data_IF_975296130809
#
_entry.id   IF_975296130809
#
_cell.length_a   1.000
_cell.length_b   1.000
_cell.length_c   1.000
_cell.angle_alpha   90.00
_cell.angle_beta   90.00
_cell.angle_gamma   90.00
#
_symmetry.space_group_name_H-M   'P 1'
#
loop_
_entity.id
_entity.type
_entity.pdbx_description
1 polymer ?
#
# COMPACT_ATOMS: atom_id res chain seq x y z
N UNK A 1 -25.59 0.12 -24.90
CA UNK A 1 -26.75 0.44 -24.01
C UNK A 1 -26.24 -0.21 -22.41
N UNK A 2 -26.31 0.77 -21.32
CA UNK A 2 -26.55 0.50 -20.06
C UNK A 2 -25.59 0.06 -18.93
N UNK A 3 -24.23 0.09 -19.57
CA UNK A 3 -23.04 0.15 -18.13
C UNK A 3 -22.63 1.04 -17.21
N UNK A 4 -23.37 2.25 -17.67
CA UNK A 4 -22.91 3.59 -16.97
C UNK A 4 -23.85 3.84 -15.71
N UNK A 5 -25.08 2.94 -15.77
CA UNK A 5 -26.05 2.66 -14.39
C UNK A 5 -25.50 1.80 -13.03
N UNK A 6 -24.04 1.15 -13.39
CA UNK A 6 -24.01 0.31 -12.55
C UNK A 6 -22.78 0.63 -11.43
N UNK A 7 -22.19 1.83 -12.23
CA UNK A 7 -21.51 2.79 -11.40
C UNK A 7 -21.99 3.56 -9.84
N UNK A 8 -21.83 3.43 -9.00
CA UNK A 8 -22.25 4.52 -7.49
C UNK A 8 -20.75 5.37 -7.82
N UNK A 9 -21.22 6.40 -7.91
CA UNK A 9 -20.16 8.04 -7.27
C UNK A 9 -20.81 8.61 -6.65
N UNK A 10 -19.67 9.53 -6.10
CA UNK A 10 -20.64 10.77 -4.91
C UNK A 10 -19.48 11.43 -3.94
N UNK A 11 -19.56 12.52 -3.56
CA UNK A 11 -18.42 12.80 -2.41
C UNK A 11 -19.64 12.92 -1.01
N UNK A 12 -18.95 12.33 0.29
CA UNK A 12 -19.43 12.29 1.04
C UNK A 12 -18.44 12.50 2.33
N UNK A 13 -18.48 13.59 3.10
CA UNK A 13 -17.54 14.13 3.97
C UNK A 13 -16.13 14.39 3.54
N UNK A 14 -15.93 15.35 2.23
CA UNK A 14 -14.86 15.78 1.94
C UNK A 14 -14.21 14.08 0.62
N UNK A 15 -14.31 12.91 1.41
CA UNK A 15 -14.31 12.10 0.52
C UNK A 15 -15.20 11.35 -0.78
N UNK A 16 -14.08 11.24 -1.60
CA UNK A 16 -14.56 10.37 -3.38
C UNK A 16 -14.89 9.55 -3.09
N UNK A 17 -16.23 8.81 -3.27
CA UNK A 17 -16.42 7.35 -3.74
C UNK A 17 -16.67 6.71 -5.15
N UNK A 18 -16.32 5.78 -5.40
CA UNK A 18 -16.39 5.23 -6.87
C UNK A 18 -16.96 3.52 -6.28
N UNK A 19 -17.93 3.32 -6.52
CA UNK A 19 -18.20 1.54 -6.43
C UNK A 19 -18.78 1.11 -7.94
N UNK A 20 -18.54 0.11 -7.78
CA UNK A 20 -19.29 -1.11 -8.93
C UNK A 20 -20.08 -1.90 -8.24
N UNK A 21 -21.56 -1.53 -8.53
CA UNK A 21 -22.90 -2.64 -8.28
C UNK A 21 -22.48 -4.30 -9.20
N UNK A 22 -22.74 -5.34 -8.24
CA UNK A 22 -22.66 -6.43 -8.85
C UNK A 22 -23.29 -6.22 -9.78
N UNK A 23 -23.45 -7.23 -11.22
CA UNK A 23 -24.52 -7.80 -11.99
C UNK A 23 -25.52 -8.99 -12.00
N UNK A 24 -26.83 -8.79 -12.21
CA UNK A 24 -27.53 -9.14 -12.14
C UNK A 24 -27.60 -10.59 -12.34
N UNK A 25 -26.83 -11.17 -13.19
CA UNK A 25 -26.73 -12.66 -13.38
C UNK A 25 -25.26 -13.79 -13.24
N UNK A 26 -24.18 -12.76 -11.78
CA UNK A 26 -23.39 -13.50 -11.81
C UNK A 26 -21.96 -13.02 -12.55
N UNK A 27 -22.49 -12.39 -13.97
CA UNK A 27 -21.59 -11.75 -15.03
C UNK A 27 -20.41 -10.94 -13.83
N UNK A 28 -19.08 -11.01 -14.39
CA UNK A 28 -18.35 -10.13 -13.53
C UNK A 28 -18.14 -8.73 -14.73
N UNK A 29 -18.07 -8.11 -14.10
CA UNK A 29 -18.19 -6.40 -14.77
C UNK A 29 -16.94 -5.85 -14.13
N UNK A 30 -16.35 -4.80 -14.91
CA UNK A 30 -15.21 -4.34 -14.66
C UNK A 30 -15.55 -2.73 -15.19
N UNK A 31 -15.41 -1.58 -14.76
CA UNK A 31 -15.37 -0.04 -15.01
C UNK A 31 -14.26 0.15 -14.27
N UNK A 32 -13.87 1.10 -15.72
CA UNK A 32 -12.55 2.15 -15.82
C UNK A 32 -12.94 3.55 -15.40
N UNK A 33 -12.31 4.21 -14.64
CA UNK A 33 -12.69 5.57 -14.15
C UNK A 33 -11.47 6.10 -13.77
N UNK A 34 -11.36 7.34 -14.59
CA UNK A 34 -9.91 8.36 -14.52
C UNK A 34 -10.49 9.67 -13.75
N UNK A 35 -9.69 10.17 -12.68
CA UNK A 35 -10.13 10.91 -11.56
C UNK A 35 -8.91 11.64 -11.49
N UNK A 36 -8.93 12.99 -11.97
CA UNK A 36 -8.35 14.06 -11.72
C UNK A 36 -8.36 15.12 -10.03
N UNK A 37 -7.17 15.06 -9.67
CA UNK A 37 -7.26 15.75 -8.38
C UNK A 37 -6.42 16.76 -8.14
N UNK A 38 -6.05 17.52 -7.43
CA UNK A 38 -5.29 18.30 -6.70
C UNK A 38 -4.23 18.26 -5.77
N UNK A 39 -5.22 17.64 -4.63
CA UNK A 39 -3.99 16.77 -3.64
C UNK A 39 -4.78 15.44 -3.01
N UNK A 40 -4.01 14.36 -2.63
CA UNK A 40 -4.37 13.47 -2.05
C UNK A 40 -4.11 13.15 -0.74
N UNK A 41 -4.66 13.33 0.21
CA UNK A 41 -4.48 12.91 1.56
C UNK A 41 -5.01 10.80 1.89
N UNK A 42 -5.52 10.78 1.48
CA UNK A 42 -6.03 9.26 1.77
C UNK A 42 -6.71 8.64 0.23
N UNK A 43 -6.04 7.33 0.29
CA UNK A 43 -6.71 6.41 -0.70
C UNK A 43 -6.98 4.81 -0.07
N UNK A 44 -8.48 4.31 -0.37
CA UNK A 44 -8.69 3.26 0.09
C UNK A 44 -9.23 2.43 -1.36
N UNK A 45 -8.37 1.62 -1.76
CA UNK A 45 -8.94 0.48 -2.81
C UNK A 45 -9.55 -0.99 -2.11
N UNK A 46 -10.38 -1.33 -3.01
CA UNK A 46 -10.80 -2.78 -2.66
C UNK A 46 -11.10 -3.44 -4.05
N UNK A 47 -10.82 -4.30 -3.83
CA UNK A 47 -10.92 -5.53 -5.24
C UNK A 47 -10.44 -4.48 -6.66
N UNK A 48 -9.77 -3.27 -6.29
CA UNK A 48 -9.50 -2.69 -7.53
C UNK A 48 -8.19 -2.68 -8.41
N UNK A 49 -8.23 -1.77 -9.60
CA UNK A 49 -6.48 -1.90 -9.80
C UNK A 49 -6.41 -0.44 -9.56
N UNK A 50 -5.22 0.07 -9.16
CA UNK A 50 -5.52 1.90 -9.05
C UNK A 50 -3.71 1.97 -9.69
N UNK A 51 -3.78 3.44 -10.02
CA UNK A 51 -2.10 3.63 -10.87
C UNK A 51 -2.73 4.84 -10.97
N UNK A 52 -1.74 5.18 -10.07
CA UNK A 52 -1.37 6.90 -9.86
C UNK A 52 -0.14 7.61 -10.92
N UNK A 53 -0.99 8.35 -11.82
CA UNK A 53 0.47 9.02 -12.68
C UNK A 53 0.62 10.54 -11.84
N UNK A 54 2.07 10.34 -11.87
CA UNK A 54 2.94 11.36 -11.36
C UNK A 54 2.82 11.52 -9.91
N UNK A 55 3.56 12.36 -9.57
CA UNK A 55 4.02 12.10 -7.46
C UNK A 55 3.43 12.50 -6.59
N UNK A 56 2.73 11.87 -6.03
CA UNK A 56 1.85 12.52 -4.90
C UNK A 56 2.67 13.22 -4.00
N UNK A 57 2.74 14.30 -4.12
CA UNK A 57 3.06 15.51 -2.77
C UNK A 57 2.34 16.09 -2.06
N UNK A 58 2.18 15.29 -0.59
CA UNK A 58 1.76 15.96 0.11
C UNK A 58 2.55 15.61 1.90
N UNK A 59 1.91 16.74 2.89
CA UNK A 59 2.67 16.35 4.09
C UNK A 59 2.22 15.18 4.66
N UNK A 60 1.24 14.18 4.63
CA UNK A 60 0.79 13.17 4.94
C UNK A 60 0.16 12.39 4.45
N UNK A 61 0.07 11.40 3.95
CA UNK A 61 -0.41 10.37 2.75
C UNK A 61 -0.79 8.98 3.63
N UNK A 62 -2.32 8.84 3.66
CA UNK A 62 -2.96 7.37 4.15
C UNK A 62 -3.04 6.75 3.29
N UNK A 63 -2.59 4.96 2.89
CA UNK A 63 -3.22 4.02 1.65
C UNK A 63 -3.56 2.73 2.40
N UNK A 64 -4.83 2.83 2.21
CA UNK A 64 -5.74 1.69 2.64
C UNK A 64 -6.03 0.44 1.26
N UNK A 65 -5.70 -0.99 0.68
CA UNK A 65 -5.59 -1.68 0.50
C UNK A 65 -6.12 -2.90 0.85
N UNK A 66 -7.13 -3.67 0.58
CA UNK A 66 -8.08 -4.58 0.55
C UNK A 66 -8.35 -5.76 -0.49
N UNK A 67 -9.03 -7.14 -0.07
CA UNK A 67 -9.75 -8.25 -1.40
C UNK A 67 -9.02 -7.89 -2.71
N UNK A 68 -7.59 -8.23 -3.01
CA UNK A 68 -7.05 -8.49 -3.95
C UNK A 68 -6.84 -6.75 -4.48
N UNK A 69 -7.11 -6.05 -3.85
CA UNK A 69 -6.51 -4.29 -4.60
C UNK A 69 -5.11 -4.43 -5.05
N UNK A 70 -4.60 -3.49 -6.41
CA UNK A 70 -3.30 -3.39 -6.45
C UNK A 70 -3.17 -1.73 -6.47
N UNK A 71 -2.01 -1.09 -6.32
CA UNK A 71 -1.80 0.09 -6.47
C UNK A 71 -0.59 0.30 -6.65
N UNK A 72 -0.07 1.03 -8.02
CA UNK A 72 1.04 1.45 -8.29
C UNK A 72 1.51 2.96 -8.47
N UNK A 73 2.11 3.66 -7.40
CA UNK A 73 2.42 5.30 -7.12
C UNK A 73 3.62 5.38 -7.02
N UNK A 74 4.41 6.72 -7.44
CA UNK A 74 4.94 7.23 -7.28
C UNK A 74 4.89 8.76 -5.76
N UNK A 75 5.77 8.63 -4.75
CA UNK A 75 5.58 9.59 -3.54
C UNK A 75 6.43 10.41 -2.96
N UNK A 76 6.09 11.73 -2.78
CA UNK A 76 7.22 12.60 -2.03
C UNK A 76 6.48 13.18 -0.74
N UNK A 77 6.68 12.61 0.57
CA UNK A 77 5.89 12.80 1.61
C UNK A 77 6.14 13.02 2.60
N UNK A 78 6.31 13.35 4.02
CA UNK A 78 6.45 13.87 5.09
C UNK A 78 6.10 12.07 5.67
N UNK A 79 5.07 12.03 5.88
CA UNK A 79 4.59 10.87 6.97
C UNK A 79 4.03 9.99 5.47
N UNK A 80 4.06 8.78 5.26
CA UNK A 80 3.45 7.61 4.40
C UNK A 80 3.05 6.36 5.76
N UNK A 81 1.39 6.18 5.51
CA UNK A 81 0.79 5.28 6.29
C UNK A 81 0.12 4.51 5.37
N UNK A 82 0.76 2.92 5.24
CA UNK A 82 -0.12 2.11 4.25
C UNK A 82 -0.83 1.11 5.79
N UNK A 83 -2.25 0.51 4.99
CA UNK A 83 -2.59 -0.59 5.18
C UNK A 83 -2.48 -1.65 4.24
N UNK A 84 -2.37 -2.93 3.84
CA UNK A 84 -2.49 -3.71 3.02
C UNK A 84 -2.67 -5.36 3.13
N UNK A 85 -3.60 -5.72 3.14
CA UNK A 85 -4.01 -7.17 3.17
C UNK A 85 -4.70 -7.15 1.91
N UNK A 86 -5.56 -9.53 2.58
CA UNK A 86 -6.31 -9.93 1.61
C UNK A 86 -6.03 -9.49 0.20
N UNK A 87 -4.54 -10.56 0.16
CA UNK A 87 -4.09 -10.58 -1.21
C UNK A 87 -4.15 -9.24 -2.01
N UNK A 88 -3.86 -8.44 -1.60
CA UNK A 88 -3.47 -7.24 -2.14
C UNK A 88 -1.86 -6.69 -2.76
N UNK A 89 -1.73 -5.79 -3.43
CA UNK A 89 -0.10 -5.71 -4.15
C UNK A 89 -0.01 -4.36 -4.32
N UNK A 90 1.04 -3.52 -3.69
CA UNK A 90 1.24 -2.05 -3.92
C UNK A 90 2.86 -2.18 -4.26
N UNK A 91 3.02 -1.61 -5.36
CA UNK A 91 4.60 -1.15 -5.90
C UNK A 91 4.51 0.24 -5.36
N UNK A 92 5.39 0.66 -4.32
CA UNK A 92 5.67 2.47 -3.98
C UNK A 92 6.83 2.72 -4.03
N UNK A 93 7.20 4.06 -4.73
CA UNK A 93 8.52 4.48 -5.39
C UNK A 93 8.89 6.11 -4.57
N UNK A 94 9.81 6.73 -4.74
CA UNK A 94 9.67 7.96 -4.02
C UNK A 94 10.30 8.24 -2.97
N UNK A 95 9.94 9.09 -2.75
CA UNK A 95 10.90 9.56 -0.85
C UNK A 95 9.85 10.03 0.15
N UNK A 96 10.43 9.50 1.54
CA UNK A 96 9.27 9.90 2.50
C UNK A 96 10.09 10.09 3.66
N UNK A 97 9.85 11.05 4.93
CA UNK A 97 10.78 11.01 6.12
C UNK A 97 9.99 9.88 7.08
N UNK A 98 9.00 9.58 7.00
CA UNK A 98 8.50 8.96 8.22
C UNK A 98 7.38 7.53 7.06
N UNK A 99 7.86 6.21 7.27
CA UNK A 99 7.20 5.11 6.58
C UNK A 99 6.31 3.67 7.83
N UNK A 100 5.70 4.21 7.51
CA UNK A 100 4.64 3.05 8.78
C UNK A 100 3.60 1.97 7.61
N UNK A 101 4.44 0.74 7.67
CA UNK A 101 3.48 -0.44 7.03
C UNK A 101 3.04 -1.33 7.67
N UNK A 102 1.78 -1.93 7.52
CA UNK A 102 1.31 -3.04 7.75
C UNK A 102 0.72 -3.85 6.44
N UNK A 103 1.08 -4.40 6.67
CA UNK A 103 0.97 -5.56 5.59
C UNK A 103 0.22 -7.34 6.09
N UNK A 104 -0.59 -7.81 5.78
CA UNK A 104 -1.47 -8.90 6.63
C UNK A 104 -2.08 -10.23 5.58
N UNK A 105 -2.46 -11.21 5.71
CA UNK A 105 -3.19 -11.77 4.78
C UNK A 105 -2.79 -11.87 3.18
N UNK A 106 -1.55 -12.51 3.15
CA UNK A 106 -1.05 -12.88 1.72
C UNK A 106 -0.73 -11.30 1.13
N UNK A 107 -0.80 -10.03 1.66
CA UNK A 107 -0.24 -8.47 1.10
C UNK A 107 0.97 -9.04 0.52
N UNK A 108 1.56 -8.50 -0.48
CA UNK A 108 2.77 -8.12 -0.96
C UNK A 108 3.00 -6.87 -0.91
N UNK A 109 3.98 -6.05 -0.72
CA UNK A 109 4.27 -4.29 -1.01
C UNK A 109 5.50 -4.81 -1.51
N UNK A 110 5.91 -3.87 -2.37
CA UNK A 110 7.39 -3.39 -3.07
C UNK A 110 7.88 -2.13 -2.94
N UNK A 111 8.61 -2.21 -1.96
CA UNK A 111 8.67 -0.30 -1.84
C UNK A 111 10.69 -0.22 -1.53
N UNK A 112 11.01 -1.23 -2.24
CA UNK A 112 12.46 -1.54 -2.14
C UNK A 112 13.31 0.34 -3.16
N UNK A 113 12.14 0.93 -3.97
CA UNK A 113 13.00 2.01 -4.21
C UNK A 113 12.34 3.27 -3.53
N UNK A 114 11.70 3.69 -2.66
CA UNK A 114 10.82 4.74 -1.73
C UNK A 114 12.08 4.49 -0.77
N UNK A 115 13.01 5.93 -0.68
CA UNK A 115 13.67 5.99 0.34
C UNK A 115 13.18 6.81 1.49
N UNK A 116 13.42 5.98 2.60
CA UNK A 116 12.44 6.31 3.91
C UNK A 116 13.73 6.76 4.94
N UNK A 117 13.58 7.69 5.56
CA UNK A 117 14.75 7.64 7.11
C UNK A 117 13.96 6.63 8.12
N UNK A 118 13.04 6.50 8.49
CA UNK A 118 12.26 6.45 9.67
C UNK A 118 11.54 5.52 8.69
N UNK A 119 11.60 3.61 8.89
CA UNK A 119 10.77 2.67 8.50
C UNK A 119 9.96 1.96 10.02
N UNK A 120 8.80 2.03 10.20
CA UNK A 120 8.31 0.82 10.69
C UNK A 120 7.55 -0.01 9.90
N UNK A 121 7.70 -1.48 10.21
CA UNK A 121 7.21 -2.27 9.39
C UNK A 121 6.52 -3.54 9.78
N UNK A 122 5.44 -4.18 10.16
CA UNK A 122 4.77 -5.49 10.42
C UNK A 122 4.25 -6.31 9.79
N UNK A 123 4.44 -7.40 9.21
CA UNK A 123 3.71 -8.32 8.59
C UNK A 123 3.61 -9.25 9.22
N UNK A 124 2.29 -10.10 8.61
CA UNK A 124 1.57 -11.24 9.37
C UNK A 124 0.88 -11.78 8.54
N UNK A 125 0.37 -13.49 8.48
CA UNK A 125 -0.20 -14.07 7.67
C UNK A 125 0.26 -14.14 6.46
N UNK A 126 1.40 -14.87 6.80
CA UNK A 126 2.01 -14.94 5.30
C UNK A 126 2.29 -13.56 4.14
N UNK A 127 2.39 -12.68 4.65
CA UNK A 127 2.40 -11.35 4.11
C UNK A 127 4.18 -10.87 3.61
N UNK A 128 4.32 -10.69 2.47
CA UNK A 128 5.83 -10.00 1.56
C UNK A 128 5.73 -8.59 1.51
N UNK A 129 6.82 -8.30 2.47
CA UNK A 129 7.23 -6.92 2.36
C UNK A 129 8.77 -6.31 2.05
N UNK A 130 8.77 -5.69 0.99
CA UNK A 130 10.30 -5.37 0.76
C UNK A 130 10.17 -3.84 1.30
N UNK A 131 11.12 -3.34 1.62
CA UNK A 131 11.54 -1.87 2.59
C UNK A 131 13.14 -1.30 2.40
N UNK A 132 12.93 0.13 1.94
CA UNK A 132 14.36 0.67 2.38
C UNK A 132 14.27 1.68 3.13
N UNK A 133 15.36 1.84 3.94
CA UNK A 133 15.44 2.87 5.21
C UNK A 133 17.01 3.11 4.92
N UNK A 134 16.92 4.55 6.12
CA UNK A 134 18.20 4.87 5.21
C UNK A 134 19.08 5.39 7.07
N UNK A 135 18.39 5.51 8.07
CA UNK A 135 18.79 6.19 9.30
C UNK A 135 17.94 4.71 10.33
N UNK A 136 16.44 4.66 10.52
CA UNK A 136 15.71 3.62 11.58
C UNK A 136 15.48 2.62 10.54
N UNK A 137 15.11 1.88 11.54
CA UNK A 137 14.39 0.37 11.05
C UNK A 137 13.72 -0.61 12.37
N UNK A 138 12.61 -0.32 11.89
CA UNK A 138 11.45 -1.27 13.43
C UNK A 138 10.76 -2.39 12.27
N UNK A 139 11.27 -3.75 12.69
CA UNK A 139 10.17 -4.74 11.90
C UNK A 139 10.36 -5.45 12.96
N UNK A 140 8.79 -6.02 12.44
CA UNK A 140 8.26 -6.94 12.92
C UNK A 140 7.12 -8.18 11.88
N UNK A 141 7.89 -9.18 12.05
CA UNK A 141 7.32 -10.82 11.14
C UNK A 141 6.79 -11.73 12.08
N UNK A 142 5.63 -12.23 11.71
CA UNK A 142 4.86 -12.90 12.46
C UNK A 142 3.71 -13.67 11.28
N UNK A 143 3.63 -15.54 12.40
CA UNK A 143 2.66 -15.61 11.61
C UNK A 143 3.08 -16.49 9.76
N UNK A 144 4.31 -16.76 9.44
CA UNK A 144 4.60 -17.05 8.22
C UNK A 144 5.01 -15.81 7.11
N UNK A 145 4.73 -14.34 8.04
CA UNK A 145 5.38 -13.37 7.18
C UNK A 145 6.92 -13.39 6.63
N UNK A 146 7.02 -12.51 5.69
CA UNK A 146 8.56 -11.87 5.11
C UNK A 146 8.86 -10.81 5.27
N UNK A 147 9.81 -9.90 5.50
CA UNK A 147 10.09 -8.67 5.21
C UNK A 147 11.68 -9.13 4.87
N UNK A 148 11.72 -8.31 3.77
CA UNK A 148 12.96 -8.22 3.21
C UNK A 148 13.64 -6.47 3.15
N UNK A 149 14.36 -5.95 3.65
CA UNK A 149 14.87 -4.82 3.53
C UNK A 149 16.43 -4.59 2.95
N UNK A 150 16.57 -3.09 2.65
CA UNK A 150 17.89 -3.02 2.11
C UNK A 150 17.73 -1.39 2.91
N UNK A 151 19.79 -0.98 2.18
CA UNK A 151 20.05 0.14 3.00
C UNK A 151 20.61 -0.49 4.07
N UNK A 152 21.38 0.96 4.68
CA UNK A 152 22.50 0.78 6.01
C UNK A 152 21.79 1.69 7.07
N UNK A 153 20.68 1.50 7.67
CA UNK A 153 20.21 1.97 8.75
C UNK A 153 20.90 1.82 10.20
N UNK A 154 21.40 2.84 10.45
CA UNK A 154 22.26 3.38 11.73
C UNK A 154 21.76 2.45 12.85
N UNK A 155 20.33 2.13 13.11
CA UNK A 155 19.50 1.79 14.44
C UNK A 155 18.52 0.92 13.51
N UNK A 156 18.46 -0.43 13.89
CA UNK A 156 17.84 -1.70 13.09
C UNK A 156 16.93 -2.22 14.66
N UNK A 157 15.73 -2.50 14.37
CA UNK A 157 15.21 -3.19 15.67
C UNK A 157 14.38 -4.52 14.86
N UNK A 158 14.63 -5.20 15.07
CA UNK A 158 13.91 -6.42 14.38
C UNK A 158 13.13 -7.70 15.30
N UNK A 159 11.94 -8.10 15.24
CA UNK A 159 11.38 -9.01 15.62
C UNK A 159 10.66 -10.02 14.83
N UNK A 160 11.33 -11.50 14.93
CA UNK A 160 10.33 -12.43 14.27
C UNK A 160 9.96 -13.45 14.87
N UNK A 161 8.88 -14.02 14.77
CA UNK A 161 7.80 -15.09 15.87
C UNK A 161 7.01 -15.67 14.52
N UNK A 162 6.78 -17.00 15.33
CA UNK A 162 5.85 -17.80 14.20
C UNK A 162 6.15 -18.09 13.25
N UNK A 163 7.17 -18.64 12.85
CA UNK A 163 8.05 -18.48 11.19
C UNK A 163 7.91 -17.26 10.18
N UNK A 164 8.00 -16.72 11.27
CA UNK A 164 8.97 -14.98 9.97
C UNK A 164 9.47 -15.05 10.04
N UNK A 165 10.06 -14.15 8.85
CA UNK A 165 11.49 -14.14 8.48
C UNK A 165 11.69 -12.69 8.35
N UNK A 166 13.38 -12.26 8.49
CA UNK A 166 13.47 -10.56 8.15
C UNK A 166 15.21 -11.27 7.26
N UNK A 167 15.41 -10.47 6.46
CA UNK A 167 16.25 -10.56 5.48
C UNK A 167 16.55 -9.22 5.17
N UNK A 168 18.30 -9.23 4.93
CA UNK A 168 18.34 -8.23 4.56
C UNK A 168 18.79 -8.57 2.82
N UNK A 169 18.51 -8.16 2.23
CA UNK A 169 18.85 -8.19 0.72
C UNK A 169 19.90 -7.51 -0.05
N UNK A 170 20.78 -6.96 0.98
CA UNK A 170 22.19 -5.99 0.55
C UNK A 170 21.39 -4.27 -0.03
N UNK A 171 22.73 -3.32 -0.93
CA UNK A 171 22.54 -2.47 -1.31
C UNK A 171 21.74 -2.20 -2.32
#
# INVERSE_FOLDING_TARGET
>A
QSESNRLDWGVKDGNLFVKLKPGMNGKASSAEVVLYYDSLQALKASAANVAVEGPVCCEVLSVDLAAGATLGMDVATTDLYMKVAGNSAANITGTTKYYTLFATSKAKVDSRTLEAMDVRVEAASGAEAYVCATERLQMTSDTGAAIFYRGEPSIVRSSAKMMGTINSIGQ
#
